data_IF_953039857781
#
_entry.id   IF_953039857781
#
_cell.length_a   1.000
_cell.length_b   1.000
_cell.length_c   1.000
_cell.angle_alpha   90.00
_cell.angle_beta   90.00
_cell.angle_gamma   90.00
#
_symmetry.space_group_name_H-M   'P 1'
#
loop_
_entity.id
_entity.type
_entity.pdbx_description
1 polymer ?
#
# COMPACT_ATOMS: atom_id res chain seq x y z
N UNK A 1 -25.57 31.66 -15.17
CA UNK A 1 -24.82 31.25 -14.75
C UNK A 1 -24.09 29.72 -15.00
N UNK A 2 -23.51 29.48 -15.70
CA UNK A 2 -22.95 27.85 -15.36
C UNK A 2 -22.78 27.44 -14.01
N UNK A 3 -23.24 25.83 -13.67
CA UNK A 3 -22.62 25.36 -12.27
C UNK A 3 -21.95 24.64 -12.78
N UNK A 4 -20.53 24.27 -12.63
CA UNK A 4 -19.39 23.61 -13.11
C UNK A 4 -19.40 22.27 -13.06
N UNK A 5 -19.33 21.70 -13.64
CA UNK A 5 -18.75 20.12 -13.58
C UNK A 5 -17.30 19.83 -12.69
N UNK A 6 -17.58 19.50 -11.68
CA UNK A 6 -16.37 19.02 -10.78
C UNK A 6 -16.87 17.63 -10.00
N UNK A 7 -15.83 16.83 -10.86
CA UNK A 7 -15.55 15.53 -10.19
C UNK A 7 -16.69 14.35 -9.55
N UNK A 8 -17.09 13.17 -10.74
CA UNK A 8 -17.35 12.31 -10.44
C UNK A 8 -15.68 11.79 -9.73
N UNK A 9 -15.96 11.12 -8.60
CA UNK A 9 -14.60 10.76 -7.83
C UNK A 9 -14.22 10.36 -6.57
N UNK A 10 -14.90 10.81 -5.28
CA UNK A 10 -14.62 11.16 -4.02
C UNK A 10 -15.68 10.07 -3.13
N UNK A 11 -16.45 9.35 -3.57
CA UNK A 11 -17.36 8.22 -2.76
C UNK A 11 -17.05 6.86 -2.49
N UNK A 12 -16.07 6.61 -3.40
CA UNK A 12 -16.11 5.01 -3.31
C UNK A 12 -14.52 4.24 -2.28
N UNK A 13 -14.15 4.91 -1.58
CA UNK A 13 -12.77 4.76 -0.80
C UNK A 13 -13.42 4.61 0.66
N UNK A 14 -14.51 5.27 1.17
CA UNK A 14 -14.92 4.91 2.51
C UNK A 14 -15.39 3.56 2.75
N UNK A 15 -16.02 2.62 1.64
CA UNK A 15 -16.63 1.77 2.06
C UNK A 15 -15.56 0.27 1.75
N UNK A 16 -14.66 0.50 2.14
CA UNK A 16 -13.69 -1.12 1.93
C UNK A 16 -12.97 -1.09 3.17
N UNK A 17 -12.92 0.44 3.98
CA UNK A 17 -12.36 0.38 5.24
C UNK A 17 -12.69 -0.25 6.30
N UNK A 18 -13.48 -0.60 6.20
CA UNK A 18 -14.44 -1.07 7.69
C UNK A 18 -14.95 -2.31 7.99
N UNK A 19 -14.30 -3.26 6.94
CA UNK A 19 -14.28 -4.84 6.85
C UNK A 19 -13.02 -5.65 7.43
N UNK A 20 -11.86 -5.34 7.47
CA UNK A 20 -10.71 -5.48 8.12
C UNK A 20 -10.36 -4.94 9.29
N UNK A 21 -11.15 -4.43 10.21
CA UNK A 21 -10.43 -4.40 11.42
C UNK A 21 -11.00 -5.71 12.26
N UNK A 22 -9.60 -6.80 11.63
CA UNK A 22 -9.07 -7.85 12.56
C UNK A 22 -8.23 -7.38 13.83
N UNK A 23 -8.39 -7.02 14.96
CA UNK A 23 -7.81 -7.19 16.03
C UNK A 23 -6.55 -6.85 16.66
N UNK A 24 -5.83 -7.15 15.48
CA UNK A 24 -4.30 -7.29 15.96
C UNK A 24 -3.03 -6.60 14.82
N UNK A 25 -3.72 -5.91 13.57
CA UNK A 25 -2.30 -5.08 13.18
C UNK A 25 -2.40 -3.89 13.39
N UNK A 26 -1.56 -3.54 13.56
CA UNK A 26 -0.93 -2.09 13.19
C UNK A 26 -1.26 -1.46 11.94
N UNK A 27 -1.52 -0.69 11.34
CA UNK A 27 -1.68 -0.25 10.15
C UNK A 27 -1.16 0.82 9.75
N UNK A 28 -0.34 1.80 8.90
CA UNK A 28 0.63 2.62 8.01
C UNK A 28 0.68 2.70 6.79
N UNK A 29 -0.17 3.65 6.00
CA UNK A 29 -0.01 4.09 5.24
C UNK A 29 1.42 5.23 4.66
N UNK A 30 1.47 4.76 3.53
CA UNK A 30 3.11 5.89 3.48
C UNK A 30 3.18 5.87 1.55
N UNK A 31 3.04 7.08 1.44
CA UNK A 31 3.06 7.19 -0.46
C UNK A 31 4.40 7.49 -1.18
N UNK A 32 4.97 6.33 -2.26
CA UNK A 32 5.90 6.61 -2.52
C UNK A 32 5.63 6.98 -4.09
N UNK A 33 6.04 8.45 -4.55
CA UNK A 33 6.21 9.30 -5.46
C UNK A 33 7.22 8.30 -6.56
N UNK A 34 7.08 8.35 -8.11
CA UNK A 34 7.72 7.45 -9.05
C UNK A 34 7.47 6.19 -8.98
N UNK A 35 6.85 5.36 -8.12
CA UNK A 35 6.98 4.00 -7.95
C UNK A 35 5.70 3.43 -8.62
N UNK A 36 5.63 2.47 -9.50
CA UNK A 36 4.56 1.82 -9.85
C UNK A 36 4.42 0.41 -9.22
N UNK A 37 3.06 0.39 -9.09
CA UNK A 37 2.20 -0.55 -8.81
C UNK A 37 3.32 -2.13 -8.85
N UNK A 38 3.73 -2.46 -9.90
CA UNK A 38 4.34 -3.40 -10.23
C UNK A 38 5.89 -3.39 -9.52
N UNK A 39 6.11 -2.73 -9.21
CA UNK A 39 7.65 -1.69 -8.59
C UNK A 39 7.18 -2.58 -7.19
N UNK A 40 6.20 -1.92 -6.45
CA UNK A 40 5.88 -1.92 -5.28
C UNK A 40 5.82 -3.27 -4.74
N UNK A 41 4.76 -4.72 -6.05
CA UNK A 41 4.63 -5.97 -5.77
C UNK A 41 6.10 -6.50 -5.73
N UNK A 42 6.57 -5.85 -6.65
CA UNK A 42 8.04 -6.84 -6.77
C UNK A 42 8.74 -6.56 -5.09
N UNK A 43 8.60 -5.58 -4.79
CA UNK A 43 9.82 -4.73 -3.18
C UNK A 43 8.93 -5.91 -2.04
N UNK A 44 7.87 -5.98 -2.28
CA UNK A 44 6.83 -6.94 -1.32
C UNK A 44 7.20 -8.36 -1.35
N UNK A 45 7.13 -8.71 -2.52
CA UNK A 45 7.64 -9.85 -3.12
C UNK A 45 9.16 -10.38 -2.44
N UNK A 46 10.18 -9.61 -3.04
CA UNK A 46 10.98 -9.88 -1.90
C UNK A 46 11.24 -9.45 -0.27
N UNK A 47 10.39 -9.18 0.21
CA UNK A 47 10.63 -9.24 2.01
C UNK A 47 9.54 -10.46 2.00
N UNK A 48 9.20 -11.46 1.38
CA UNK A 48 8.45 -12.51 1.92
C UNK A 48 7.14 -12.92 1.60
N UNK A 49 7.08 -11.82 1.22
CA UNK A 49 4.98 -11.32 0.72
C UNK A 49 5.09 -12.51 -0.39
N UNK A 50 3.69 -13.56 -0.62
CA UNK A 50 2.75 -13.71 -1.47
C UNK A 50 1.95 -12.94 -1.89
N UNK A 51 1.75 -12.43 -3.37
CA UNK A 51 0.77 -12.00 -4.19
C UNK A 51 -0.72 -12.59 -3.94
N UNK A 52 -1.24 -12.22 -2.87
CA UNK A 52 -2.95 -12.68 -2.96
C UNK A 52 -3.78 -11.69 -4.43
N UNK A 53 -3.65 -10.50 -4.29
CA UNK A 53 -4.45 -10.05 -5.19
C UNK A 53 -3.55 -8.97 -6.23
N UNK A 54 -2.98 -9.62 -7.31
CA UNK A 54 -2.38 -8.99 -8.57
C UNK A 54 -2.26 -7.51 -8.57
N UNK A 55 -1.07 -6.68 -8.53
CA UNK A 55 -1.13 -5.41 -8.29
C UNK A 55 -1.40 -4.83 -7.18
N UNK A 56 -2.53 -5.26 -6.33
CA UNK A 56 -3.47 -4.94 -5.15
C UNK A 56 -3.12 -4.66 -3.91
N UNK A 57 -2.91 -6.44 -3.79
CA UNK A 57 -2.85 -7.12 -2.65
C UNK A 57 -1.23 -8.14 -2.10
N UNK A 58 -0.55 -8.14 -1.14
CA UNK A 58 0.51 -8.86 -0.58
C UNK A 58 0.12 -9.57 0.59
N UNK A 59 0.36 -10.35 0.91
CA UNK A 59 0.97 -10.97 2.08
C UNK A 59 1.67 -11.89 2.53
N UNK A 60 2.57 -11.88 3.92
CA UNK A 60 3.59 -12.44 4.40
C UNK A 60 3.09 -13.09 5.24
N UNK A 61 4.41 -13.53 5.78
CA UNK A 61 3.98 -14.16 7.70
C UNK A 61 3.67 -12.86 8.55
N UNK A 62 2.41 -12.54 9.52
CA UNK A 62 2.23 -11.68 10.26
C UNK A 62 2.22 -10.14 10.09
N UNK A 63 2.04 -9.85 8.46
CA UNK A 63 2.08 -8.64 7.77
C UNK A 63 0.86 -8.70 6.40
N UNK A 64 0.08 -7.91 5.88
CA UNK A 64 -0.40 -7.37 4.75
C UNK A 64 0.30 -6.17 4.20
N UNK A 65 0.51 -6.18 3.07
CA UNK A 65 0.15 -4.89 1.97
C UNK A 65 -0.54 -4.94 0.98
N UNK A 66 -0.88 -3.32 1.04
CA UNK A 66 -2.21 -3.06 0.05
C UNK A 66 -1.56 -1.82 -0.57
N UNK A 67 -1.67 -1.84 -2.41
CA UNK A 67 -1.06 -1.20 -3.02
C UNK A 67 -2.49 -0.71 -3.70
N UNK A 68 -2.39 0.59 -3.58
CA UNK A 68 -3.25 1.82 -4.07
C UNK A 68 -2.10 2.70 -5.16
N UNK A 69 -2.82 2.26 -6.36
CA UNK A 69 -2.43 3.28 -7.51
C UNK A 69 -2.85 4.63 -7.40
N UNK A 70 -1.24 5.78 -7.85
CA UNK A 70 -1.95 6.95 -7.24
C UNK A 70 -1.46 7.92 -8.43
N UNK A 71 -1.88 8.83 -8.90
CA UNK A 71 -1.35 10.02 -9.87
C UNK A 71 0.08 10.22 -9.89
N UNK A 72 1.00 9.80 -10.30
CA UNK A 72 2.61 9.72 -10.24
C UNK A 72 3.07 9.09 -9.25
N UNK A 73 2.09 7.81 -8.63
CA UNK A 73 3.09 6.80 -7.58
C UNK A 73 2.29 5.60 -7.26
N UNK A 74 2.45 5.06 -5.84
CA UNK A 74 1.59 4.53 -5.05
C UNK A 74 1.50 4.52 -3.93
N UNK A 75 0.11 4.70 -3.48
CA UNK A 75 0.19 4.72 -1.57
C UNK A 75 0.48 3.20 -1.56
N UNK A 76 1.22 2.56 -0.28
CA UNK A 76 1.18 1.42 0.18
C UNK A 76 0.80 1.12 1.38
N UNK A 77 -0.31 0.77 2.19
CA UNK A 77 -0.88 0.37 3.29
C UNK A 77 -0.14 -0.83 4.03
N UNK A 78 0.77 -0.79 4.54
CA UNK A 78 1.09 -1.92 5.20
C UNK A 78 0.31 -2.49 6.96
N UNK A 79 0.04 -3.39 7.54
CA UNK A 79 -0.48 -3.92 8.15
C UNK A 79 0.43 -5.16 9.12
N UNK A 80 0.63 -4.86 10.01
CA UNK A 80 1.41 -5.82 10.82
C UNK A 80 1.23 -5.80 12.31
N UNK A 81 1.77 -6.82 13.13
CA UNK A 81 1.77 -6.88 14.20
C UNK A 81 2.63 -5.57 14.75
N UNK A 82 2.91 -5.06 15.66
CA UNK A 82 3.57 -3.79 16.20
C UNK A 82 5.24 -3.82 15.98
N UNK A 83 5.76 -5.62 16.28
CA UNK A 83 7.06 -5.37 16.11
C UNK A 83 7.89 -5.64 15.06
N UNK A 84 6.56 -6.09 13.88
CA UNK A 84 7.34 -6.28 12.79
C UNK A 84 6.95 -4.93 11.75
N UNK A 85 5.96 -3.95 12.22
CA UNK A 85 5.41 -2.88 11.37
C UNK A 85 6.70 -1.85 10.91
N UNK A 86 7.46 -1.18 11.59
CA UNK A 86 8.60 -0.53 11.67
C UNK A 86 9.73 -1.29 10.77
N UNK A 87 9.91 -2.44 10.81
CA UNK A 87 11.33 -3.23 10.15
C UNK A 87 10.78 -3.54 9.10
N UNK A 88 9.51 -4.11 8.33
CA UNK A 88 9.28 -4.32 7.04
C UNK A 88 8.86 -2.79 6.58
N UNK A 89 8.49 -1.46 6.90
CA UNK A 89 8.53 -0.56 6.44
C UNK A 89 9.83 -0.17 5.83
N UNK A 90 10.64 0.07 7.01
CA UNK A 90 11.97 0.26 6.72
C UNK A 90 13.10 -0.61 5.75
N UNK A 91 12.68 -2.10 5.74
CA UNK A 91 12.82 -2.66 4.37
C UNK A 91 12.80 -2.57 3.58
N UNK A 92 11.58 -2.03 3.56
CA UNK A 92 10.53 -1.46 1.74
C UNK A 92 10.91 -0.14 1.10
N UNK A 93 11.56 0.79 1.99
CA UNK A 93 11.81 2.03 1.81
C UNK A 93 13.51 1.42 1.53
N UNK A 94 14.25 0.98 2.26
CA UNK A 94 15.51 0.60 1.68
C UNK A 94 15.47 -0.25 0.49
N UNK A 95 14.63 -0.76 -0.31
CA UNK A 95 14.53 -1.29 -1.47
C UNK A 95 14.13 -0.02 -2.93
N UNK A 96 12.98 0.61 -2.35
CA UNK A 96 12.78 1.82 -3.06
C UNK A 96 13.98 2.59 -3.14
N UNK A 97 15.07 2.84 -1.82
CA UNK A 97 16.57 4.32 -2.09
C UNK A 97 17.29 3.38 -3.25
N UNK A 98 17.03 1.80 -2.83
CA UNK A 98 18.48 1.29 -3.70
C UNK A 98 17.98 1.15 -5.74
N UNK A 99 16.84 0.76 -6.14
CA UNK A 99 16.60 0.94 -7.02
C UNK A 99 15.79 2.12 -7.56
N UNK A 100 15.61 3.28 -6.76
CA UNK A 100 15.94 4.48 -7.15
C UNK A 100 17.06 5.61 -7.84
N UNK A 101 18.16 5.12 -6.92
CA UNK A 101 19.44 5.72 -7.32
C UNK A 101 20.53 5.16 -8.77
#
# INVERSE_FOLDING_TARGET
MPISTSSFGDERDNLYNEFQRADGYERETLTFPGLTPAQAENFLKRLGGGVEEKLRRVEGIGWLAEIQPIEGGVDVTFAAHDELLDDLIRRFEAWVDREGA
#
